data_IF_491186563339
#
_entry.id   IF_491186563339
#
_cell.length_a   1.000
_cell.length_b   1.000
_cell.length_c   1.000
_cell.angle_alpha   90.00
_cell.angle_beta   90.00
_cell.angle_gamma   90.00
#
_symmetry.space_group_name_H-M   'P 1'
#
loop_
_entity.id
_entity.type
_entity.pdbx_description
1 polymer ?
#
# COMPACT_ATOMS: atom_id res chain seq x y z
N UNK A 1 -26.35 -4.56 -18.35
CA UNK A 1 -25.24 -4.12 -17.82
C UNK A 1 -24.08 -5.09 -16.84
N UNK A 2 -22.46 -4.98 -17.32
CA UNK A 2 -22.23 -5.96 -16.54
C UNK A 2 -21.86 -4.89 -15.09
N UNK A 3 -21.79 -6.00 -14.23
CA UNK A 3 -21.57 -5.25 -12.65
C UNK A 3 -20.42 -4.97 -12.16
N UNK A 4 -20.03 -3.79 -12.04
CA UNK A 4 -19.01 -3.05 -11.19
C UNK A 4 -18.87 -2.77 -10.08
N UNK A 5 -17.68 -3.46 -9.67
CA UNK A 5 -17.34 -3.71 -8.60
C UNK A 5 -16.12 -2.72 -7.76
N UNK A 6 -16.77 -1.87 -7.10
CA UNK A 6 -15.79 -0.82 -6.32
C UNK A 6 -15.12 -0.78 -5.16
N UNK A 7 -14.08 -0.75 -5.34
CA UNK A 7 -13.07 -1.08 -3.71
C UNK A 7 -12.98 0.53 -3.60
N UNK A 8 -12.84 0.85 -2.27
CA UNK A 8 -12.55 2.08 -1.52
C UNK A 8 -11.20 2.14 -0.46
N UNK A 9 -10.70 2.31 -0.46
CA UNK A 9 -9.42 1.78 0.40
C UNK A 9 -8.24 2.35 0.25
N UNK A 10 -7.16 2.76 1.68
CA UNK A 10 -5.69 2.93 1.19
C UNK A 10 -4.77 2.65 0.33
N UNK A 11 -4.35 3.53 -0.51
CA UNK A 11 -3.36 3.10 -1.57
C UNK A 11 -1.60 3.02 -1.13
N UNK A 12 -1.71 1.77 -0.78
CA UNK A 12 -0.58 1.24 0.22
C UNK A 12 -0.05 0.42 -0.52
N UNK A 13 1.67 1.21 -0.77
CA UNK A 13 2.69 0.11 -1.30
C UNK A 13 3.52 -0.55 -0.05
N UNK A 14 3.82 -1.74 -0.51
CA UNK A 14 4.14 -2.90 0.29
C UNK A 14 5.52 -2.78 -0.19
N UNK A 15 6.45 -2.79 0.60
CA UNK A 15 7.91 -2.70 0.89
C UNK A 15 8.55 -4.15 1.47
N UNK A 16 9.25 -4.76 1.14
CA UNK A 16 9.32 -6.43 1.32
C UNK A 16 11.01 -6.31 1.95
N UNK A 17 11.34 -6.97 3.39
CA UNK A 17 12.52 -7.36 3.81
C UNK A 17 12.15 -8.48 4.28
N UNK A 18 13.18 -9.44 4.31
CA UNK A 18 13.71 -10.47 5.34
C UNK A 18 14.52 -10.10 6.26
N UNK A 19 13.82 -10.11 8.03
CA UNK A 19 14.65 -9.91 8.92
C UNK A 19 14.83 -10.83 9.87
N UNK A 20 15.56 -11.10 10.75
CA UNK A 20 15.08 -12.35 12.17
C UNK A 20 14.44 -11.34 13.06
N UNK A 21 14.18 -12.28 14.05
CA UNK A 21 13.22 -11.97 15.26
C UNK A 21 14.28 -11.06 16.04
N UNK A 22 15.79 -11.16 15.77
CA UNK A 22 16.10 -10.12 17.31
C UNK A 22 16.48 -8.96 16.48
N UNK A 23 15.88 -8.65 15.21
CA UNK A 23 15.70 -7.26 14.51
C UNK A 23 14.55 -6.63 15.47
N UNK A 24 12.83 -7.53 15.45
CA UNK A 24 11.99 -7.33 15.50
C UNK A 24 11.74 -6.94 17.13
N UNK A 25 12.90 -7.49 17.86
CA UNK A 25 12.92 -7.16 19.18
C UNK A 25 13.60 -5.98 19.03
N UNK A 26 14.80 -5.72 18.79
CA UNK A 26 15.56 -4.69 18.88
C UNK A 26 14.81 -3.23 18.32
N UNK A 27 13.59 -3.43 17.71
CA UNK A 27 12.89 -2.70 16.72
C UNK A 27 11.33 -2.04 18.03
N UNK A 28 11.28 -2.84 18.90
CA UNK A 28 10.01 -3.02 19.83
C UNK A 28 8.63 -3.07 19.04
N UNK A 29 9.15 -4.37 18.16
CA UNK A 29 7.87 -4.36 17.06
C UNK A 29 7.28 -5.84 17.22
N UNK A 30 6.14 -6.05 17.47
CA UNK A 30 5.46 -7.33 18.28
C UNK A 30 5.10 -8.22 16.74
N UNK A 31 5.80 -9.48 16.68
CA UNK A 31 5.97 -10.18 15.36
C UNK A 31 4.42 -10.92 15.16
N UNK A 32 4.19 -10.43 13.87
CA UNK A 32 2.79 -10.70 13.55
C UNK A 32 1.70 -9.66 13.76
N UNK A 33 2.30 -8.63 14.08
CA UNK A 33 1.49 -7.13 13.91
C UNK A 33 1.09 -6.17 13.11
N UNK A 34 0.30 -5.35 13.06
CA UNK A 34 0.96 -4.22 12.14
C UNK A 34 0.63 -2.98 13.00
N UNK A 35 1.74 -2.32 13.21
CA UNK A 35 1.99 -1.05 13.55
C UNK A 35 2.03 0.02 12.79
N UNK A 36 1.26 1.10 13.34
CA UNK A 36 1.24 2.73 12.35
C UNK A 36 2.08 3.59 13.11
N UNK A 37 2.93 4.02 11.82
CA UNK A 37 4.17 4.72 12.27
C UNK A 37 4.33 5.89 11.72
N UNK A 38 4.69 7.05 12.07
CA UNK A 38 5.49 8.33 11.63
C UNK A 38 6.16 8.19 10.26
N UNK A 39 6.52 9.28 9.65
CA UNK A 39 7.46 9.36 8.32
C UNK A 39 9.09 9.11 8.82
N UNK A 40 9.36 9.58 10.38
CA UNK A 40 10.99 9.81 10.55
C UNK A 40 10.86 7.99 11.12
N UNK A 41 10.32 7.93 11.79
CA UNK A 41 9.73 6.29 12.08
C UNK A 41 9.88 4.74 11.06
N UNK A 42 9.12 5.69 9.89
CA UNK A 42 9.65 4.72 8.49
C UNK A 42 10.88 4.51 7.88
N UNK A 43 11.36 5.89 7.91
CA UNK A 43 12.80 6.36 7.23
C UNK A 43 14.15 5.40 7.94
N UNK A 44 13.43 5.44 9.29
CA UNK A 44 14.94 5.21 9.79
C UNK A 44 14.78 3.46 10.36
N UNK A 45 13.61 2.85 10.09
CA UNK A 45 13.76 1.29 9.77
C UNK A 45 13.74 1.05 8.24
N UNK A 46 13.30 1.84 7.05
CA UNK A 46 13.50 1.62 5.56
C UNK A 46 15.28 1.69 5.42
N UNK A 47 16.39 2.70 6.66
CA UNK A 47 17.60 2.94 6.32
C UNK A 47 18.33 1.37 6.71
N UNK A 48 17.65 0.71 7.73
CA UNK A 48 18.33 -0.13 8.66
C UNK A 48 18.07 -1.54 8.19
N UNK A 49 16.83 -2.24 7.09
CA UNK A 49 16.65 -3.40 6.39
C UNK A 49 17.27 -3.27 4.96
N UNK A 50 17.30 -4.32 3.80
CA UNK A 50 17.34 -5.02 2.44
C UNK A 50 16.21 -5.04 1.76
N UNK A 51 16.40 -3.61 1.56
CA UNK A 51 15.02 -4.14 0.72
C UNK A 51 14.62 -4.86 -0.53
N UNK A 52 14.10 -6.36 -0.62
CA UNK A 52 13.78 -7.61 -1.22
C UNK A 52 12.57 -6.96 -2.32
N UNK A 53 11.81 -6.29 -2.26
CA UNK A 53 10.31 -6.48 -3.49
C UNK A 53 9.95 -5.39 -2.58
N UNK A 54 9.74 -4.15 -4.07
CA UNK A 54 8.25 -3.20 -3.70
C UNK A 54 7.03 -3.68 -4.79
N UNK A 55 6.34 -3.25 -4.43
CA UNK A 55 4.84 -3.94 -5.19
C UNK A 55 3.73 -2.86 -4.56
N UNK A 56 2.43 -2.51 -5.47
CA UNK A 56 1.08 -2.24 -5.06
C UNK A 56 0.60 -2.93 -3.88
N UNK A 57 0.16 -2.83 -2.62
CA UNK A 57 -0.44 -3.38 -1.74
C UNK A 57 -1.64 -2.70 -1.34
N UNK A 58 -1.99 -2.89 -0.09
CA UNK A 58 -4.09 -2.38 0.44
C UNK A 58 -4.11 -3.30 0.65
N UNK A 59 -5.22 -3.86 1.74
CA UNK A 59 -6.13 -4.79 1.86
C UNK A 59 -7.38 -5.03 0.64
N UNK A 60 -7.61 -3.51 -0.25
CA UNK A 60 -9.00 -3.51 -0.87
C UNK A 60 -8.11 -3.26 -2.44
N UNK A 61 -7.15 -3.27 -2.20
CA UNK A 61 -6.76 -3.11 -3.81
C UNK A 61 -6.15 -4.31 -4.53
N UNK A 62 -5.97 -5.32 -2.61
CA UNK A 62 -5.40 -6.69 -3.48
C UNK A 62 -6.67 -7.43 -3.85
N UNK A 63 -8.01 -6.97 -2.98
CA UNK A 63 -9.05 -7.77 -3.33
C UNK A 63 -9.67 -7.51 -4.37
N UNK A 64 -9.62 -6.02 -5.12
CA UNK A 64 -9.89 -5.61 -6.63
C UNK A 64 -9.13 -6.30 -7.01
N UNK A 65 -7.64 -6.91 -7.21
CA UNK A 65 -6.58 -7.61 -8.23
C UNK A 65 -7.09 -8.54 -8.36
N UNK A 66 -7.57 -9.28 -7.16
CA UNK A 66 -7.82 -10.92 -7.31
C UNK A 66 -9.36 -10.82 -8.21
N UNK A 67 -10.45 -9.99 -8.13
CA UNK A 67 -11.47 -9.56 -8.73
C UNK A 67 -11.41 -9.85 -10.40
N UNK A 68 -10.17 -8.56 -10.33
CA UNK A 68 -9.81 -8.55 -11.78
C UNK A 68 -8.72 -9.83 -12.51
N UNK A 69 -8.41 -10.86 -11.86
CA UNK A 69 -7.71 -11.89 -11.92
C UNK A 69 -8.35 -12.98 -12.36
N UNK A 70 -9.64 -12.86 -11.40
CA UNK A 70 -11.25 -13.00 -12.01
C UNK A 70 -12.00 -13.29 -13.53
N UNK A 71 -11.48 -12.02 -13.71
CA UNK A 71 -11.85 -11.45 -15.10
C UNK A 71 -13.23 -11.14 -15.05
N UNK A 72 -13.54 -10.39 -13.32
CA UNK A 72 -14.23 -9.27 -13.01
C UNK A 72 -13.65 -7.98 -13.66
N UNK A 73 -14.54 -6.92 -13.68
CA UNK A 73 -14.45 -5.44 -14.02
C UNK A 73 -14.01 -4.20 -12.74
N UNK A 74 -13.17 -4.90 -12.10
CA UNK A 74 -12.98 -3.98 -10.45
C UNK A 74 -12.53 -1.94 -10.82
N UNK A 75 -12.98 -1.54 -10.20
CA UNK A 75 -12.02 -0.16 -9.99
C UNK A 75 -11.78 0.21 -8.41
N UNK A 76 -10.93 0.90 -7.92
CA UNK A 76 -10.66 1.13 -6.94
C UNK A 76 -10.24 2.39 -6.82
N UNK A 77 -10.36 3.25 -5.85
CA UNK A 77 -10.83 4.26 -5.17
C UNK A 77 -9.55 4.90 -4.12
N UNK A 78 -8.81 5.46 -4.10
CA UNK A 78 -7.34 5.44 -3.06
C UNK A 78 -6.75 6.47 -3.40
N UNK A 79 -5.71 7.32 -2.50
CA UNK A 79 -5.16 8.50 -2.40
C UNK A 79 -3.92 8.25 -2.64
N UNK A 80 -3.10 8.53 -3.88
CA UNK A 80 -1.76 8.33 -3.83
C UNK A 80 -0.87 9.54 -4.59
N UNK A 81 0.26 10.37 -4.07
CA UNK A 81 1.01 11.37 -4.32
C UNK A 81 2.04 10.96 -5.62
N UNK A 82 2.32 12.39 -6.18
CA UNK A 82 3.21 12.58 -7.06
C UNK A 82 4.86 11.83 -7.01
N UNK A 83 5.21 10.89 -6.59
CA UNK A 83 6.19 10.39 -6.15
C UNK A 83 6.66 8.67 -6.56
N UNK A 84 7.65 8.28 -6.43
CA UNK A 84 7.62 7.08 -7.10
C UNK A 84 6.93 5.94 -6.63
N UNK A 85 6.29 6.01 -5.47
CA UNK A 85 5.71 4.73 -4.97
C UNK A 85 4.57 5.36 -5.15
N UNK A 86 3.91 6.44 -5.69
CA UNK A 86 2.43 6.61 -6.53
C UNK A 86 2.57 6.08 -7.88
N UNK A 87 3.78 6.15 -8.52
CA UNK A 87 4.22 6.23 -10.14
C UNK A 87 4.02 4.36 -10.10
N UNK A 88 4.79 3.65 -8.70
CA UNK A 88 4.64 1.98 -8.98
C UNK A 88 3.33 1.63 -8.11
N UNK A 89 2.76 2.39 -7.55
CA UNK A 89 1.01 1.69 -7.22
C UNK A 89 0.18 1.95 -8.37
N UNK A 90 0.36 3.34 -9.20
CA UNK A 90 -0.45 3.49 -10.25
C UNK A 90 -0.36 2.17 -11.32
N UNK A 91 0.70 2.31 -12.03
CA UNK A 91 1.48 0.75 -12.67
C UNK A 91 1.35 -0.13 -12.45
N UNK A 92 1.17 -0.54 -11.58
CA UNK A 92 0.84 -2.13 -10.74
C UNK A 92 -0.44 -2.19 -11.13
N UNK A 93 -1.07 -1.44 -10.48
CA UNK A 93 -3.19 -1.64 -10.65
C UNK A 93 -3.51 -2.07 -11.98
N UNK A 94 -2.69 -0.88 -13.35
CA UNK A 94 -3.23 -0.33 -14.40
C UNK A 94 -2.59 -2.07 -15.44
N UNK A 95 -1.44 -2.53 -14.63
CA UNK A 95 -1.34 -3.76 -15.51
C UNK A 95 -1.67 -4.89 -14.83
N UNK A 96 -2.87 -5.07 -14.52
CA UNK A 96 -3.70 -5.85 -13.93
C UNK A 96 -5.14 -5.84 -14.03
N UNK A 97 -5.28 -4.75 -14.83
CA UNK A 97 -6.93 -4.29 -15.54
C UNK A 97 -7.65 -3.97 -13.95
N UNK A 98 -7.01 -3.36 -13.16
CA UNK A 98 -7.51 -2.30 -12.24
C UNK A 98 -8.51 -0.92 -12.60
N UNK A 99 -9.29 -0.53 -12.44
CA UNK A 99 -9.62 0.90 -12.97
C UNK A 99 -9.29 1.81 -12.17
N UNK A 100 -7.76 2.43 -11.95
CA UNK A 100 -7.97 3.10 -11.16
C UNK A 100 -8.07 4.95 -11.25
N UNK A 101 -8.99 5.19 -11.29
CA UNK A 101 -9.41 6.81 -11.78
C UNK A 101 -8.62 7.68 -10.43
N UNK A 102 -7.73 8.05 -9.72
CA UNK A 102 -7.53 8.88 -8.98
C UNK A 102 -6.20 9.32 -9.37
N UNK A 103 -6.22 10.62 -9.60
CA UNK A 103 -5.45 11.91 -10.05
C UNK A 103 -4.39 12.34 -9.27
N UNK A 104 -3.04 11.72 -9.55
CA UNK A 104 -2.25 12.72 -8.34
C UNK A 104 -2.36 14.12 -8.36
N UNK A 105 -2.40 13.99 -6.62
CA UNK A 105 -2.14 15.35 -6.11
C UNK A 105 -0.45 16.04 -5.57
N UNK A 106 0.18 16.80 -6.39
CA UNK A 106 1.26 16.86 -5.40
C UNK A 106 0.91 17.80 -4.28
N UNK A 107 1.25 17.16 -3.70
CA UNK A 107 0.52 17.93 -1.27
C UNK A 107 1.68 17.03 -1.39
N UNK A 108 1.80 17.98 0.57
CA UNK A 108 3.18 17.70 1.15
C UNK A 108 3.29 16.42 2.15
N UNK A 109 2.74 15.23 1.83
CA UNK A 109 2.61 13.87 1.89
C UNK A 109 2.95 12.58 1.48
N UNK A 110 4.16 12.06 1.50
CA UNK A 110 4.23 11.14 0.33
C UNK A 110 2.94 10.28 0.28
N UNK A 111 3.24 9.20 -0.72
CA UNK A 111 2.16 7.63 -1.16
C UNK A 111 2.32 7.06 0.40
N UNK A 112 1.22 6.52 0.54
CA UNK A 112 1.16 5.32 1.85
C UNK A 112 2.29 4.52 1.39
N UNK A 113 2.79 3.58 2.21
CA UNK A 113 3.44 2.38 2.55
C UNK A 113 3.71 1.60 3.68
N UNK A 114 4.20 0.56 3.52
CA UNK A 114 4.22 -0.48 4.91
C UNK A 114 5.03 -1.39 4.72
N UNK A 115 6.23 -1.20 5.45
CA UNK A 115 7.20 -2.07 5.83
C UNK A 115 6.77 -3.51 6.17
N UNK A 116 7.12 -4.49 4.92
CA UNK A 116 6.81 -5.79 5.49
C UNK A 116 7.93 -6.91 5.95
N UNK A 117 8.04 -6.89 7.42
CA UNK A 117 8.86 -7.36 8.23
C UNK A 117 8.76 -9.16 7.45
N UNK A 118 9.55 -9.87 7.18
CA UNK A 118 9.70 -11.23 6.78
C UNK A 118 10.65 -12.08 7.48
N UNK A 119 10.40 -12.33 8.62
CA UNK A 119 10.95 -13.47 9.68
C UNK A 119 11.29 -15.07 9.27
N UNK A 120 12.00 -15.96 9.45
CA UNK A 120 12.52 -16.95 9.02
C UNK A 120 10.95 -18.42 8.78
N UNK A 121 10.08 -18.06 9.20
CA UNK A 121 8.94 -18.93 9.72
C UNK A 121 7.90 -18.20 8.94
N UNK A 122 8.15 -17.30 7.90
CA UNK A 122 7.33 -16.83 7.34
C UNK A 122 6.12 -15.65 7.38
N UNK A 123 6.01 -15.47 8.91
CA UNK A 123 4.94 -14.59 9.63
C UNK A 123 5.96 -13.13 9.31
N UNK A 124 4.78 -12.33 8.88
CA UNK A 124 4.74 -10.98 8.65
C UNK A 124 4.89 -9.88 9.74
N UNK A 125 5.43 -8.67 9.80
CA UNK A 125 5.02 -7.79 10.17
C UNK A 125 4.90 -6.71 10.08
N UNK A 126 4.36 -5.72 10.23
CA UNK A 126 3.83 -4.86 9.00
C UNK A 126 4.30 -3.30 9.85
N UNK A 127 4.68 -2.65 9.45
CA UNK A 127 5.61 -1.27 9.57
C UNK A 127 4.64 -0.44 8.85
N UNK A 128 3.29 0.68 8.97
CA UNK A 128 2.84 0.98 7.58
C UNK A 128 2.98 2.54 8.32
N UNK A 129 3.37 3.43 6.94
CA UNK A 129 3.33 4.59 7.15
C UNK A 129 2.04 5.10 6.33
N UNK A 130 0.93 5.44 6.31
CA UNK A 130 0.23 5.66 5.83
C UNK A 130 0.09 6.81 4.54
N UNK A 131 0.76 8.43 5.03
CA UNK A 131 1.37 9.24 4.05
C UNK A 131 0.05 9.79 3.64
N UNK A 132 0.02 10.59 2.12
CA UNK A 132 -1.52 10.65 1.67
C UNK A 132 -2.52 10.06 1.66
N UNK A 133 -2.40 8.66 1.93
CA UNK A 133 -3.61 7.63 1.88
C UNK A 133 -4.57 7.79 3.11
N UNK A 134 -4.13 8.32 4.16
CA UNK A 134 -5.25 8.95 5.13
C UNK A 134 -5.97 10.20 5.27
N UNK A 135 -5.96 10.65 4.01
CA UNK A 135 -6.23 11.72 3.18
C UNK A 135 -7.93 11.78 2.43
N UNK A 136 -7.72 10.45 2.22
CA UNK A 136 -9.07 10.07 1.36
C UNK A 136 -9.98 10.75 2.10
N UNK A 137 -10.57 11.40 1.17
CA UNK A 137 -12.06 12.23 1.44
C UNK A 137 -13.31 12.26 0.48
N UNK A 138 -13.92 12.66 1.10
CA UNK A 138 -15.73 13.15 0.35
C UNK A 138 -15.46 13.18 -1.01
N UNK A 139 -14.30 14.43 -1.26
CA UNK A 139 -13.93 15.19 -2.46
C UNK A 139 -13.19 14.44 -3.64
N UNK A 140 -12.50 12.95 -2.98
CA UNK A 140 -11.68 12.28 -3.96
C UNK A 140 -12.72 11.38 -4.70
N UNK A 141 -14.14 11.05 -4.02
CA UNK A 141 -15.22 10.34 -4.54
C UNK A 141 -16.31 11.34 -5.65
N UNK A 142 -16.36 10.47 -6.88
CA UNK A 142 -17.32 11.05 -7.87
C UNK A 142 -18.01 10.06 -8.53
N UNK A 143 -19.29 10.72 -8.73
CA UNK A 143 -20.46 9.66 -9.57
C UNK A 143 -20.15 9.31 -10.73
N UNK A 144 -18.71 9.60 -11.14
CA UNK A 144 -18.47 9.39 -12.69
C UNK A 144 -16.83 8.20 -11.87
N UNK A 145 -16.68 7.97 -10.91
CA UNK A 145 -15.83 7.06 -11.18
C UNK A 145 -15.85 5.57 -11.12
#
# INVERSE_FOLDING_TARGET
MSKKILGIGNAIVDVFAKVDDEFLKKNNLIKGSMKLINKSEFEDLKKNIKIEKIVAGGSVANTMAGIAHLRGNPSFIGKINSDNFGEVYKKSLQSINVNFSYLEKNEGLSTGASIILITPDSERTMCTHLGISSHLSANDINEKN
#
